data_IF_624345467561
#
_entry.id   IF_624345467561
#
_cell.length_a   1.000
_cell.length_b   1.000
_cell.length_c   1.000
_cell.angle_alpha   90.00
_cell.angle_beta   90.00
_cell.angle_gamma   90.00
#
_symmetry.space_group_name_H-M   'P 1'
#
loop_
_entity.id
_entity.type
_entity.pdbx_description
1 polymer ?
#
# COMPACT_ATOMS: atom_id res chain seq x y z
N UNK A 1 7.73 -20.40 -11.57
CA UNK A 1 7.14 -19.60 -10.37
C UNK A 1 6.29 -20.22 -9.28
N UNK A 2 7.23 -20.67 -7.93
CA UNK A 2 6.78 -21.90 -6.43
C UNK A 2 5.82 -21.13 -5.99
N UNK A 3 5.20 -21.69 -5.51
CA UNK A 3 3.66 -21.75 -4.55
C UNK A 3 4.24 -20.24 -3.57
N UNK A 4 5.72 -20.25 -3.00
CA UNK A 4 5.55 -18.92 -2.09
C UNK A 4 5.70 -18.06 -2.67
N UNK A 5 5.96 -17.75 -4.00
CA UNK A 5 6.02 -16.60 -4.85
C UNK A 5 4.76 -16.42 -5.49
N UNK A 6 4.18 -17.05 -5.19
CA UNK A 6 2.42 -16.89 -5.84
C UNK A 6 1.61 -16.44 -4.48
N UNK A 7 1.91 -16.91 -3.32
CA UNK A 7 1.06 -16.72 -1.50
C UNK A 7 1.93 -15.24 -1.63
N UNK A 8 3.27 -14.73 -1.95
CA UNK A 8 3.25 -13.17 -1.64
C UNK A 8 2.89 -12.12 -2.72
N UNK A 9 2.80 -12.95 -4.14
CA UNK A 9 2.02 -12.11 -5.05
C UNK A 9 0.55 -11.88 -4.72
N UNK A 10 -0.31 -12.67 -4.20
CA UNK A 10 -1.51 -12.80 -3.86
C UNK A 10 -1.55 -11.90 -2.52
N UNK A 11 -0.75 -11.84 -1.58
CA UNK A 11 -0.98 -11.00 -0.75
C UNK A 11 -0.62 -9.65 -0.97
N UNK A 12 0.44 -9.10 -1.68
CA UNK A 12 0.61 -7.88 -2.27
C UNK A 12 -0.25 -7.70 -3.37
N UNK A 13 -1.26 -8.40 -3.79
CA UNK A 13 -2.49 -7.88 -4.85
C UNK A 13 -3.84 -7.40 -3.76
N UNK A 14 -3.87 -8.52 -2.71
CA UNK A 14 -4.92 -8.00 -1.85
C UNK A 14 -4.54 -6.82 -1.07
N UNK A 15 -3.58 -6.67 -0.60
CA UNK A 15 -3.52 -5.48 0.58
C UNK A 15 -2.52 -4.57 0.18
N UNK A 16 -1.75 -4.73 -0.78
CA UNK A 16 -0.55 -3.14 -1.48
C UNK A 16 0.14 -2.79 -0.42
N UNK A 17 0.33 -3.56 0.32
CA UNK A 17 1.26 -3.58 2.16
C UNK A 17 2.73 -3.61 1.61
N UNK A 18 3.76 -3.37 1.82
CA UNK A 18 5.24 -3.11 2.14
C UNK A 18 5.57 -4.59 2.92
N UNK A 19 6.15 -5.77 2.43
CA UNK A 19 6.66 -6.72 3.27
C UNK A 19 7.66 -6.15 4.24
N UNK A 20 8.72 -5.80 3.98
CA UNK A 20 9.98 -5.11 4.84
C UNK A 20 9.56 -4.72 6.32
N UNK A 21 10.08 -5.33 7.05
CA UNK A 21 9.55 -4.63 8.24
C UNK A 21 8.47 -4.88 8.85
N UNK A 22 7.88 -5.73 8.20
CA UNK A 22 6.37 -6.46 8.92
C UNK A 22 6.70 -7.84 9.60
N UNK A 23 5.50 -8.34 10.27
CA UNK A 23 6.30 -9.53 11.09
C UNK A 23 4.87 -10.59 10.97
N UNK A 24 5.40 -11.73 10.03
CA UNK A 24 4.42 -12.53 10.04
C UNK A 24 4.84 -13.99 10.20
N UNK A 25 3.87 -14.79 10.64
CA UNK A 25 3.70 -16.16 11.10
C UNK A 25 3.48 -16.87 9.95
N UNK A 26 4.00 -18.44 9.35
CA UNK A 26 3.93 -19.37 8.68
C UNK A 26 4.56 -20.87 8.88
N UNK A 27 4.34 -21.75 8.94
CA UNK A 27 4.99 -23.06 9.12
C UNK A 27 5.82 -23.57 7.61
N UNK A 28 5.21 -22.54 6.53
CA UNK A 28 6.13 -23.22 5.37
C UNK A 28 7.57 -22.58 5.13
N UNK A 29 8.44 -23.43 5.38
CA UNK A 29 9.95 -23.23 5.30
C UNK A 29 10.84 -21.62 3.83
N UNK A 30 9.98 -22.61 2.92
CA UNK A 30 10.10 -21.93 1.81
C UNK A 30 9.91 -19.95 1.52
N UNK A 31 8.33 -20.27 2.04
CA UNK A 31 7.53 -18.74 2.29
C UNK A 31 8.54 -18.16 3.38
N UNK A 32 9.40 -18.79 4.30
CA UNK A 32 9.73 -18.18 5.52
C UNK A 32 11.35 -16.90 4.98
N UNK A 33 11.58 -18.30 4.43
CA UNK A 33 13.11 -17.64 3.12
C UNK A 33 12.97 -16.33 2.36
N UNK A 34 11.53 -16.81 1.78
CA UNK A 34 11.34 -15.56 0.97
C UNK A 34 11.23 -13.94 1.76
N UNK A 35 10.05 -14.14 2.89
CA UNK A 35 9.73 -13.02 3.31
C UNK A 35 10.64 -12.55 4.16
N UNK A 36 12.35 -12.93 4.63
CA UNK A 36 12.95 -12.68 5.35
C UNK A 36 13.86 -11.86 4.41
N UNK A 37 14.46 -12.71 2.98
CA UNK A 37 14.57 -11.89 2.02
C UNK A 37 14.19 -11.09 1.67
N UNK A 38 12.91 -10.72 2.02
CA UNK A 38 12.39 -9.09 1.31
C UNK A 38 12.53 -8.10 2.88
N UNK A 39 12.81 -8.43 3.83
CA UNK A 39 13.30 -7.77 5.04
C UNK A 39 11.66 -7.82 5.84
N UNK A 40 11.43 -8.96 6.17
CA UNK A 40 10.20 -9.15 7.35
C UNK A 40 11.28 -9.73 8.38
N UNK A 41 10.07 -9.80 9.55
CA UNK A 41 10.23 -10.81 10.68
C UNK A 41 9.13 -11.67 10.66
N UNK A 42 10.11 -12.80 10.85
CA UNK A 42 9.15 -14.43 10.71
C UNK A 42 9.15 -14.99 11.92
N UNK A 43 8.07 -14.95 12.56
CA UNK A 43 7.86 -16.18 13.79
C UNK A 43 7.28 -17.65 13.57
N UNK A 44 8.42 -18.46 13.57
CA UNK A 44 7.85 -19.97 13.57
C UNK A 44 6.36 -20.09 14.64
N UNK A 45 5.95 -20.98 14.19
CA UNK A 45 5.02 -21.63 15.30
C UNK A 45 4.91 -21.86 16.40
N UNK A 46 6.17 -22.41 16.37
CA UNK A 46 6.94 -23.53 17.82
C UNK A 46 6.94 -22.12 18.95
N UNK A 47 7.63 -20.83 18.25
CA UNK A 47 8.06 -19.75 18.96
C UNK A 47 6.88 -19.30 19.22
N UNK A 48 5.44 -19.39 19.21
CA UNK A 48 4.50 -18.52 19.38
C UNK A 48 3.95 -18.92 20.51
N UNK A 49 4.06 -20.40 21.16
CA UNK A 49 3.24 -20.62 22.40
C UNK A 49 4.19 -19.91 23.49
N UNK A 50 5.49 -19.32 23.25
CA UNK A 50 6.18 -19.49 24.72
C UNK A 50 6.02 -17.17 24.73
N UNK A 51 5.06 -16.76 23.65
CA UNK A 51 4.81 -15.31 23.88
C UNK A 51 3.71 -14.89 24.49
N UNK A 52 3.96 -14.62 25.93
CA UNK A 52 2.95 -14.14 26.88
C UNK A 52 2.22 -12.87 26.29
N UNK A 53 1.17 -12.45 25.53
CA UNK A 53 0.65 -11.36 24.59
C UNK A 53 0.86 -11.27 23.36
N UNK A 54 -0.21 -11.18 23.07
CA UNK A 54 -0.57 -11.12 21.24
C UNK A 54 0.93 -10.00 20.95
N UNK A 55 1.81 -10.51 20.07
CA UNK A 55 2.73 -9.76 19.99
C UNK A 55 2.06 -8.09 19.11
N UNK A 56 2.30 -7.14 19.99
CA UNK A 56 1.79 -6.10 19.29
C UNK A 56 2.99 -5.70 17.71
N UNK A 57 1.87 -5.62 17.23
CA UNK A 57 2.72 -5.61 15.85
C UNK A 57 2.93 -6.30 14.86
N UNK A 58 1.97 -7.88 15.28
CA UNK A 58 2.07 -8.85 14.12
C UNK A 58 0.77 -8.34 12.79
N UNK A 59 1.61 -8.53 11.58
CA UNK A 59 1.16 -7.81 10.23
C UNK A 59 -0.15 -8.61 9.82
N UNK A 60 0.74 -9.99 9.37
CA UNK A 60 0.18 -11.17 8.43
C UNK A 60 0.14 -12.39 9.17
N UNK A 61 -0.68 -13.52 9.03
CA UNK A 61 -0.91 -14.67 9.26
C UNK A 61 -0.75 -15.54 8.14
N UNK A 62 0.04 -16.38 7.35
CA UNK A 62 -0.34 -17.07 6.31
C UNK A 62 -0.48 -19.07 7.02
N UNK A 63 -1.60 -19.36 7.25
CA UNK A 63 -2.17 -20.15 7.86
C UNK A 63 -2.46 -20.86 6.57
N UNK A 64 -1.66 -22.17 6.47
CA UNK A 64 -1.71 -22.91 5.23
C UNK A 64 -2.35 -24.38 5.62
N UNK A 65 -2.24 -24.59 6.99
CA UNK A 65 -2.91 -25.61 7.99
C UNK A 65 -4.05 -25.52 8.08
N UNK A 66 -5.13 -25.04 7.48
CA UNK A 66 -6.88 -24.23 8.09
C UNK A 66 -6.94 -24.26 9.86
N UNK A 67 -6.87 -22.93 10.12
CA UNK A 67 -7.04 -22.91 11.56
C UNK A 67 -6.01 -22.57 12.28
N UNK A 68 -5.04 -23.32 12.05
CA UNK A 68 -4.06 -23.63 13.03
C UNK A 68 -3.78 -22.06 14.06
N UNK A 69 -3.88 -21.19 13.51
CA UNK A 69 -3.77 -19.73 13.96
C UNK A 69 -4.40 -18.26 14.07
N UNK A 70 -5.86 -19.07 14.83
CA UNK A 70 -6.88 -18.16 14.88
C UNK A 70 -6.30 -16.74 16.04
N UNK A 71 -5.59 -15.43 15.11
CA UNK A 71 -5.68 -14.48 15.97
C UNK A 71 -6.21 -13.21 15.45
N UNK A 72 -6.95 -12.85 16.72
CA UNK A 72 -7.42 -11.19 15.99
C UNK A 72 -6.68 -10.22 15.53
N UNK A 73 -6.80 -9.20 14.70
CA UNK A 73 -6.69 -7.88 14.29
C UNK A 73 -5.74 -8.68 13.17
N UNK A 74 -5.21 -9.74 12.56
CA UNK A 74 -3.69 -10.14 11.58
C UNK A 74 -4.84 -10.55 10.71
N UNK A 75 -4.09 -9.79 10.05
CA UNK A 75 -4.41 -9.93 8.29
C UNK A 75 -4.20 -11.67 8.28
N UNK A 76 -5.12 -12.24 7.87
CA UNK A 76 -4.91 -13.79 7.51
C UNK A 76 -5.08 -13.87 5.94
N UNK A 77 -4.22 -14.89 5.42
CA UNK A 77 -3.97 -14.88 3.96
C UNK A 77 -4.17 -16.63 4.16
N UNK A 78 -4.89 -17.21 3.82
CA UNK A 78 -5.00 -18.82 3.46
C UNK A 78 -4.75 -19.33 2.07
N UNK A 79 -4.39 -20.69 2.07
CA UNK A 79 -4.16 -21.25 1.04
C UNK A 79 -4.75 -22.23 1.36
N UNK A 80 -5.96 -22.94 0.45
CA UNK A 80 -6.96 -24.05 0.59
C UNK A 80 -5.74 -25.20 -0.18
N UNK A 81 -6.11 -26.05 1.24
CA UNK A 81 -5.71 -27.38 0.73
C UNK A 81 -4.49 -27.84 -0.78
N UNK A 82 -3.47 -26.95 -0.64
CA UNK A 82 -2.33 -27.61 -1.39
C UNK A 82 -2.24 -27.19 -2.98
N UNK A 83 -4.04 -26.89 -3.38
CA UNK A 83 -3.94 -26.24 -4.72
C UNK A 83 -4.07 -24.78 -4.92
N UNK A 84 -3.66 -24.14 -5.36
CA UNK A 84 -3.56 -22.89 -6.22
C UNK A 84 -4.80 -22.32 -6.26
N UNK A 85 -6.00 -22.79 -6.26
CA UNK A 85 -7.50 -22.46 -6.90
C UNK A 85 -8.03 -21.63 -5.90
N UNK A 86 -7.48 -19.84 -5.48
CA UNK A 86 -7.77 -18.88 -4.96
C UNK A 86 -6.82 -18.85 -3.56
N UNK A 87 -6.24 -17.89 -3.70
CA UNK A 87 -5.58 -17.43 -2.42
C UNK A 87 -7.50 -16.84 -1.67
N UNK A 88 -7.67 -17.59 -0.58
CA UNK A 88 -9.01 -16.79 -0.04
C UNK A 88 -8.36 -15.96 0.62
N UNK A 89 -8.56 -14.69 0.43
CA UNK A 89 -8.81 -13.64 0.98
C UNK A 89 -9.74 -13.76 1.89
N UNK A 90 -9.62 -13.99 3.43
CA UNK A 90 -10.75 -13.60 4.23
C UNK A 90 -11.34 -12.10 4.84
N UNK A 91 -12.83 -12.22 4.38
CA UNK A 91 -13.51 -10.41 4.50
C UNK A 91 -12.32 -9.63 4.31
N UNK A 92 -12.73 -9.65 2.83
CA UNK A 92 -11.78 -8.39 2.55
C UNK A 92 -12.38 -6.78 3.42
N UNK A 93 -13.19 -6.80 4.17
CA UNK A 93 -13.29 -5.47 5.07
C UNK A 93 -12.63 -5.97 6.02
N UNK A 94 -11.75 -6.46 6.32
CA UNK A 94 -10.65 -6.32 7.38
C UNK A 94 -9.52 -6.32 6.45
N UNK A 95 -9.29 -6.14 5.23
CA UNK A 95 -8.07 -5.47 4.34
C UNK A 95 -8.66 -4.27 3.73
N UNK A 96 -9.78 -3.81 3.76
CA UNK A 96 -10.33 -2.35 3.86
C UNK A 96 -9.51 -1.60 4.77
N UNK A 97 -8.08 -1.32 4.78
CA UNK A 97 -7.75 -0.12 5.36
C UNK A 97 -9.02 0.78 5.06
N UNK A 98 -8.43 1.83 5.83
CA UNK A 98 -9.24 3.36 6.20
C UNK A 98 -9.80 4.21 4.84
N UNK A 99 -10.63 4.02 5.07
CA UNK A 99 -11.47 4.78 3.59
C UNK A 99 -10.56 5.70 2.92
N UNK A 100 -10.37 6.19 2.03
CA UNK A 100 -9.28 7.21 1.66
C UNK A 100 -8.77 8.49 2.43
N UNK A 101 -9.40 9.49 2.86
CA UNK A 101 -8.52 10.28 3.88
C UNK A 101 -7.54 9.39 4.23
N UNK A 102 -8.05 8.39 5.32
CA UNK A 102 -7.29 7.51 6.32
C UNK A 102 -6.64 7.25 5.95
N UNK A 103 -7.07 6.31 4.80
CA UNK A 103 -5.79 5.71 4.12
C UNK A 103 -4.56 6.54 3.50
N UNK A 104 -4.95 7.10 2.85
CA UNK A 104 -3.99 8.43 2.76
C UNK A 104 -3.28 9.08 4.35
N UNK A 105 -3.77 9.23 5.01
CA UNK A 105 -3.12 9.51 6.84
C UNK A 105 -2.68 8.49 7.07
N UNK A 106 -2.74 7.31 7.26
CA UNK A 106 -2.00 6.29 7.43
C UNK A 106 -0.56 5.69 6.64
N UNK A 107 -0.82 5.95 4.83
CA UNK A 107 0.24 5.74 3.95
C UNK A 107 1.61 7.20 4.58
N UNK A 108 0.35 8.28 4.81
CA UNK A 108 1.76 9.47 5.79
C UNK A 108 2.21 9.04 6.57
N UNK A 109 1.50 8.30 7.87
CA UNK A 109 2.17 7.99 8.68
C UNK A 109 3.55 7.13 8.92
N UNK A 110 3.23 6.52 7.98
CA UNK A 110 4.58 5.37 7.45
C UNK A 110 5.97 5.86 6.19
N UNK A 111 5.55 7.38 5.96
CA UNK A 111 7.54 8.48 5.08
C UNK A 111 7.43 9.11 6.29
N UNK A 112 8.08 9.07 7.39
CA UNK A 112 8.39 9.85 8.26
C UNK A 112 9.91 10.55 7.31
N UNK A 113 10.46 9.63 6.46
CA UNK A 113 11.69 10.46 5.62
C UNK A 113 11.18 11.23 4.78
N UNK A 114 10.29 10.88 4.17
CA UNK A 114 9.91 11.70 3.08
C UNK A 114 8.72 13.25 3.55
N UNK A 115 8.54 13.10 4.76
CA UNK A 115 7.88 14.00 5.70
C UNK A 115 9.09 14.97 5.94
N UNK A 116 10.21 14.39 6.51
CA UNK A 116 11.45 15.15 6.75
C UNK A 116 11.94 15.49 5.87
N UNK A 117 12.42 14.92 5.05
CA UNK A 117 12.85 15.85 2.97
C UNK A 117 12.13 16.86 3.17
N UNK A 118 10.54 16.87 2.95
CA UNK A 118 9.72 17.81 2.31
C UNK A 118 9.69 18.84 3.44
N UNK A 119 10.03 18.73 4.99
CA UNK A 119 9.83 19.68 5.57
C UNK A 119 11.13 21.06 5.66
N UNK A 120 12.54 19.74 5.22
CA UNK A 120 14.04 20.77 5.03
C UNK A 120 14.07 21.43 3.54
N UNK A 121 13.29 21.05 2.94
CA UNK A 121 13.03 22.13 1.79
C UNK A 121 11.72 23.39 1.53
N UNK A 122 10.57 23.19 2.58
CA UNK A 122 9.95 23.59 2.31
C UNK A 122 9.33 25.29 2.39
N UNK A 123 10.32 25.56 3.01
CA UNK A 123 11.36 27.34 2.33
C UNK A 123 10.85 27.73 1.35
N UNK A 124 11.65 26.96 0.33
CA UNK A 124 11.56 27.18 -1.14
C UNK A 124 10.06 26.45 -1.91
N UNK A 125 9.28 26.29 -1.16
CA UNK A 125 8.00 25.22 -1.81
C UNK A 125 7.09 26.49 -2.40
N UNK A 126 6.97 27.83 -1.64
CA UNK A 126 5.97 28.77 -1.14
C UNK A 126 5.92 29.26 -3.21
N UNK A 127 4.60 29.04 -3.84
CA UNK A 127 4.27 29.65 -5.11
C UNK A 127 5.48 28.64 -6.49
N UNK A 128 6.06 27.24 -5.73
CA UNK A 128 6.38 26.83 -6.83
C UNK A 128 5.35 26.14 -7.46
N UNK A 129 5.52 25.83 -8.98
CA UNK A 129 4.08 24.55 -9.38
C UNK A 129 5.31 23.18 -9.85
N UNK A 130 4.76 22.68 -9.52
CA UNK A 130 5.28 20.85 -8.88
C UNK A 130 4.15 19.87 -9.78
N UNK A 131 4.67 19.80 -10.68
CA UNK A 131 3.95 18.36 -11.61
C UNK A 131 4.18 16.92 -10.89
N UNK A 132 3.49 16.44 -10.67
CA UNK A 132 3.70 14.64 -10.16
C UNK A 132 2.94 13.77 -10.62
N UNK A 133 3.89 13.31 -11.69
CA UNK A 133 3.31 11.83 -12.33
C UNK A 133 4.19 10.51 -12.19
N UNK A 134 3.10 10.26 -11.45
CA UNK A 134 3.34 8.77 -10.97
C UNK A 134 2.39 8.06 -10.64
N UNK A 135 2.57 6.28 -10.07
CA UNK A 135 1.24 6.02 -9.61
C UNK A 135 0.84 6.31 -8.44
N UNK A 136 -0.75 6.81 -8.95
CA UNK A 136 -1.77 7.91 -8.23
C UNK A 136 -2.13 6.34 -7.46
N UNK A 137 -1.65 6.03 -6.02
CA UNK A 137 -1.48 5.47 -4.70
C UNK A 137 -1.65 6.61 -3.47
N UNK A 138 -2.18 5.89 -2.33
CA UNK A 138 -2.15 6.53 -0.93
C UNK A 138 -0.91 7.76 -0.84
N UNK A 139 0.26 6.66 -1.66
CA UNK A 139 1.96 7.85 -0.91
C UNK A 139 1.95 8.36 -1.41
N UNK A 140 1.39 8.48 -3.23
CA UNK A 140 1.52 9.86 -4.12
C UNK A 140 0.84 10.90 -3.43
N UNK A 141 -0.75 10.46 -2.59
CA UNK A 141 -1.54 11.29 -2.35
C UNK A 141 -0.77 12.06 -0.92
N UNK A 142 -0.17 11.29 -0.11
CA UNK A 142 0.39 12.30 0.84
C UNK A 142 1.54 12.90 0.60
N UNK A 143 2.59 12.56 -0.49
CA UNK A 143 3.31 13.18 -1.22
C UNK A 143 2.99 14.51 -1.67
N UNK A 144 1.96 14.53 -2.37
CA UNK A 144 1.38 15.68 -3.33
C UNK A 144 0.33 16.63 -2.01
N UNK A 145 -0.18 15.83 -0.99
CA UNK A 145 -0.54 16.70 0.15
C UNK A 145 0.49 17.50 1.24
N UNK A 146 1.71 16.94 1.38
CA UNK A 146 2.92 17.02 1.92
C UNK A 146 3.28 18.72 1.24
N UNK A 147 3.58 18.59 -0.08
CA UNK A 147 4.06 19.48 -0.55
C UNK A 147 3.13 20.88 -0.80
N UNK A 148 1.86 20.70 -0.77
CA UNK A 148 0.59 21.53 -1.08
C UNK A 148 0.48 22.09 0.38
N UNK A 149 0.69 21.21 0.85
CA UNK A 149 0.80 21.88 2.43
C UNK A 149 2.10 22.88 3.22
N UNK A 150 3.05 22.47 2.28
CA UNK A 150 4.28 23.63 1.92
C UNK A 150 4.20 24.28 1.82
N UNK A 151 3.08 24.70 0.36
CA UNK A 151 3.11 25.83 0.16
C UNK A 151 3.68 25.90 -1.65
N UNK A 152 3.39 24.38 -2.18
CA UNK A 152 3.39 24.70 -3.30
C UNK A 152 2.23 24.39 -4.16
N UNK A 153 1.58 24.63 -5.36
CA UNK A 153 1.05 24.48 -6.16
C UNK A 153 1.00 23.36 -7.06
N UNK A 154 0.33 22.24 -6.30
CA UNK A 154 0.32 20.88 -6.92
C UNK A 154 -0.20 20.17 -7.95
N UNK A 155 -0.04 20.05 -8.97
CA UNK A 155 -0.37 19.52 -10.01
C UNK A 155 -0.41 17.50 -10.40
N UNK A 156 -1.08 16.69 -10.74
CA UNK A 156 -0.60 15.46 -10.71
C UNK A 156 -1.69 14.57 -11.68
N UNK A 157 -0.58 14.09 -12.41
CA UNK A 157 -1.08 13.15 -13.31
C UNK A 157 -0.79 11.86 -13.14
N UNK A 158 -1.92 10.91 -13.62
CA UNK A 158 -1.62 9.29 -13.30
C UNK A 158 -2.36 8.63 -14.55
N UNK A 159 -1.49 7.78 -14.75
CA UNK A 159 -1.93 6.96 -15.80
C UNK A 159 -2.79 5.93 -16.00
N UNK A 160 -3.89 5.99 -16.58
CA UNK A 160 -4.85 5.05 -16.02
C UNK A 160 -4.83 3.78 -15.83
N UNK A 161 -3.63 2.93 -16.31
CA UNK A 161 -3.85 1.81 -15.65
C UNK A 161 -3.21 1.58 -13.95
N UNK A 162 -2.34 2.84 -13.93
CA UNK A 162 -1.99 3.22 -12.34
C UNK A 162 -3.02 4.09 -11.90
N UNK A 163 -4.05 4.68 -12.02
CA UNK A 163 -4.86 5.39 -11.19
C UNK A 163 -5.66 4.94 -10.29
N UNK A 164 -5.74 4.93 -9.06
CA UNK A 164 -6.68 4.56 -8.15
C UNK A 164 -7.72 5.84 -8.10
N UNK A 165 -9.04 5.60 -8.61
CA UNK A 165 -9.71 6.64 -8.61
C UNK A 165 -10.26 7.44 -7.40
N UNK A 166 -10.28 6.49 -6.05
CA UNK A 166 -11.41 6.78 -5.12
C UNK A 166 -9.72 7.74 -4.66
N UNK A 167 -8.49 7.62 -4.77
CA UNK A 167 -7.17 8.63 -4.73
C UNK A 167 -7.41 9.76 -5.18
N UNK A 168 -7.68 9.64 -6.19
CA UNK A 168 -7.78 10.66 -7.50
C UNK A 168 -8.91 12.29 -6.77
N UNK A 169 -10.08 11.12 -6.60
CA UNK A 169 -11.07 12.12 -5.94
C UNK A 169 -10.66 13.00 -4.20
N UNK A 170 -9.92 11.90 -4.01
CA UNK A 170 -9.59 12.72 -2.32
C UNK A 170 -8.74 13.41 -2.97
N UNK A 171 -7.83 13.41 -3.32
CA UNK A 171 -6.65 14.71 -4.00
C UNK A 171 -7.49 16.11 -4.39
N UNK A 172 -8.64 15.51 -4.84
CA UNK A 172 -9.84 16.63 -5.83
C UNK A 172 -10.03 17.38 -5.06
N UNK A 173 -11.03 16.82 -3.59
CA UNK A 173 -11.45 17.12 -2.20
C UNK A 173 -10.81 18.30 -1.95
N UNK A 174 -9.10 17.94 -1.35
CA UNK A 174 -8.46 18.54 -1.13
C UNK A 174 -7.82 20.02 -1.69
N UNK A 175 -8.60 20.04 -3.24
CA UNK A 175 -8.47 21.01 -3.45
C UNK A 175 -7.10 20.60 -4.62
N UNK A 176 -6.14 19.63 -5.05
CA UNK A 176 -5.26 19.72 -5.75
C UNK A 176 -5.99 19.96 -7.38
N UNK A 177 -5.09 20.17 -7.95
CA UNK A 177 -5.33 20.08 -9.85
C UNK A 177 -5.01 18.51 -10.21
N UNK A 178 -5.89 17.59 -10.66
CA UNK A 178 -5.73 15.92 -10.91
C UNK A 178 -6.31 15.77 -12.12
N UNK A 179 -5.44 15.39 -13.11
CA UNK A 179 -5.37 14.58 -14.02
C UNK A 179 -4.90 13.09 -14.75
N UNK A 180 -6.10 12.49 -14.29
CA UNK A 180 -6.04 11.14 -13.87
C UNK A 180 -7.80 10.48 -13.97
N UNK A 181 -7.63 9.65 -14.58
CA UNK A 181 -8.98 8.74 -14.67
C UNK A 181 -8.92 6.87 -14.66
N UNK A 182 -9.24 6.14 -14.52
CA UNK A 182 -8.58 4.80 -14.36
C UNK A 182 -9.71 4.32 -15.55
N UNK A 183 -10.26 5.00 -16.05
CA UNK A 183 -11.27 4.37 -17.28
C UNK A 183 -11.05 5.43 -18.35
N UNK A 184 -10.18 6.06 -18.69
CA UNK A 184 -9.89 6.98 -19.58
C UNK A 184 -9.24 5.97 -20.54
N UNK A 185 -10.08 6.47 -21.82
CA UNK A 185 -8.95 5.82 -23.48
C UNK A 185 -8.11 6.61 -23.53
N UNK A 186 -6.98 5.56 -24.34
CA UNK A 186 -5.98 6.73 -24.71
C UNK A 186 -5.69 8.09 -25.06
N UNK A 187 -7.01 7.90 -26.23
CA UNK A 187 -7.31 9.57 -26.32
C UNK A 187 -7.65 10.94 -25.21
N UNK A 188 -8.19 10.34 -24.17
CA UNK A 188 -8.42 10.75 -23.50
C UNK A 188 -7.42 10.98 -22.55
N UNK A 189 -6.59 9.70 -22.42
CA UNK A 189 -5.49 9.88 -21.32
C UNK A 189 -3.97 10.94 -22.12
N UNK A 190 -4.37 10.81 -23.24
CA UNK A 190 -3.08 11.72 -23.80
C UNK A 190 -3.85 12.87 -23.60
N UNK A 191 -5.25 13.92 -23.72
CA UNK A 191 -5.83 14.80 -23.52
C UNK A 191 -5.31 15.45 -21.69
N UNK A 192 -5.51 14.12 -20.91
CA UNK A 192 -5.35 14.77 -19.92
C UNK A 192 -3.79 14.35 -19.55
N UNK A 193 -3.33 14.58 -20.31
CA UNK A 193 -1.88 14.49 -20.23
C UNK A 193 -1.31 16.16 -20.77
N UNK A 194 -1.54 15.92 -21.60
CA UNK A 194 -1.37 17.68 -22.43
C UNK A 194 -2.24 19.12 -21.36
N UNK A 195 -3.56 18.48 -20.69
CA UNK A 195 -3.60 19.31 -19.62
C UNK A 195 -2.89 19.60 -18.74
N UNK A 196 -2.58 18.41 -17.72
CA UNK A 196 -1.94 18.66 -17.18
C UNK A 196 -0.09 19.38 -17.37
N UNK A 197 0.68 19.11 -18.64
CA UNK A 197 1.43 19.71 -19.04
C UNK A 197 1.54 20.86 -19.17
N UNK A 198 0.16 21.95 -19.23
CA UNK A 198 0.12 23.11 -19.51
C UNK A 198 0.11 23.97 -18.12
N UNK A 199 0.06 23.13 -16.85
CA UNK A 199 -0.25 23.82 -15.63
C UNK A 199 1.39 23.92 -15.13
#
# INVERSE_FOLDING_TARGET
MTHAQLLLRAYARATNMLIAGRRFITSDGELTALLEAFGAQVITPDCAEDTPSTPTGLDVIFDLDEGAFPRPGAITVLAPGGSFQGVYAPDTSLLRGPEDPERIAWARSLMPVTEAAVGRIAHLLPGRRIGLSLVLEPKTAALALMLAEAGAEVSVFGHASETRDDVADALRRAGLKVFANSQASPEQEEALAREFLAE
#
